data_IF_104212850638
#
_entry.id   IF_104212850638
#
_cell.length_a   1.000
_cell.length_b   1.000
_cell.length_c   1.000
_cell.angle_alpha   90.00
_cell.angle_beta   90.00
_cell.angle_gamma   90.00
#
_symmetry.space_group_name_H-M   'P 1'
#
loop_
_entity.id
_entity.type
_entity.pdbx_description
1 polymer ?
#
# COMPACT_ATOMS: atom_id res chain seq x y z
N UNK A 1 -13.83 -22.09 15.27
CA UNK A 1 -11.99 -22.54 14.02
C UNK A 1 -12.22 -21.66 12.60
N UNK A 2 -12.07 -20.63 12.58
CA UNK A 2 -12.22 -19.77 11.26
C UNK A 2 -10.72 -20.63 10.94
N UNK A 3 -11.06 -21.17 9.26
CA UNK A 3 -9.87 -21.78 8.61
C UNK A 3 -8.84 -20.82 8.03
N UNK A 4 -7.75 -20.38 8.26
CA UNK A 4 -6.84 -19.63 7.81
C UNK A 4 -6.97 -19.95 6.63
N UNK A 5 -8.09 -19.39 5.46
CA UNK A 5 -7.47 -19.03 4.18
C UNK A 5 -6.35 -18.08 3.83
N UNK A 6 -5.03 -18.71 3.87
CA UNK A 6 -4.26 -17.99 3.36
C UNK A 6 -4.63 -17.53 1.98
N UNK A 7 -4.52 -16.42 1.63
CA UNK A 7 -4.66 -16.04 0.24
C UNK A 7 -3.34 -16.53 -0.73
N UNK A 8 -3.36 -17.77 -0.47
CA UNK A 8 -2.31 -18.64 -1.97
C UNK A 8 -2.91 -19.03 -3.44
N UNK A 9 -3.59 -17.82 -3.27
CA UNK A 9 -4.29 -17.46 -4.94
C UNK A 9 -3.38 -16.95 -6.03
N UNK A 10 -2.31 -15.99 -5.79
CA UNK A 10 -1.45 -15.48 -6.42
C UNK A 10 0.04 -15.74 -5.73
N UNK A 11 0.45 -16.40 -6.10
CA UNK A 11 2.08 -16.78 -6.59
C UNK A 11 2.90 -15.78 -5.44
N UNK A 12 3.06 -14.61 -5.26
CA UNK A 12 3.68 -13.28 -4.30
C UNK A 12 2.83 -14.19 -3.08
N UNK A 13 3.29 -14.69 -1.97
CA UNK A 13 2.54 -14.63 -0.81
C UNK A 13 2.55 -12.81 -0.61
N UNK A 14 1.08 -12.26 0.07
CA UNK A 14 0.92 -10.96 0.42
C UNK A 14 0.83 -11.11 1.78
N UNK A 15 1.81 -10.26 2.62
CA UNK A 15 1.17 -10.58 4.10
C UNK A 15 0.74 -8.68 4.80
N UNK A 16 0.05 -8.39 5.43
CA UNK A 16 -0.67 -7.49 6.25
C UNK A 16 0.11 -7.47 7.66
N UNK A 17 0.86 -6.60 7.46
CA UNK A 17 1.56 -5.99 8.81
C UNK A 17 1.13 -5.14 9.83
N UNK A 18 0.01 -4.02 9.70
CA UNK A 18 -0.97 -3.60 10.50
C UNK A 18 -1.19 -2.44 9.15
N UNK A 19 -1.74 -1.58 9.76
CA UNK A 19 -2.02 -0.29 8.90
C UNK A 19 -1.95 -0.18 7.74
N UNK A 20 -1.33 0.53 7.17
CA UNK A 20 -0.98 0.86 5.65
C UNK A 20 0.53 -0.21 5.08
N UNK A 21 0.92 -1.13 6.00
CA UNK A 21 1.78 -1.55 5.85
C UNK A 21 1.79 -3.03 5.37
N UNK A 22 2.35 -3.44 4.45
CA UNK A 22 2.62 -5.00 3.61
C UNK A 22 4.11 -5.33 3.02
N UNK A 23 3.76 -6.97 3.31
CA UNK A 23 4.77 -7.27 2.28
C UNK A 23 4.79 -8.39 1.34
N UNK A 24 5.79 -8.40 0.47
CA UNK A 24 5.33 -9.21 -0.85
C UNK A 24 6.58 -10.41 -0.88
N UNK A 25 6.04 -11.46 -1.41
CA UNK A 25 7.49 -12.11 -1.42
C UNK A 25 7.15 -12.74 -2.58
N UNK A 26 8.55 -12.92 -3.84
CA UNK A 26 8.72 -13.41 -5.26
C UNK A 26 7.79 -14.90 -5.16
N UNK A 27 7.62 -15.43 -6.37
CA UNK A 27 6.85 -16.91 -6.13
C UNK A 27 8.36 -17.34 -6.13
N UNK A 28 9.57 -17.56 -6.02
CA UNK A 28 10.44 -18.63 -5.83
C UNK A 28 10.84 -18.01 -4.06
N UNK A 29 10.24 -17.38 -3.48
CA UNK A 29 10.91 -16.94 -2.48
C UNK A 29 12.27 -16.21 -1.80
N UNK A 30 12.86 -15.95 -3.51
CA UNK A 30 14.17 -14.96 -3.43
C UNK A 30 14.12 -13.74 -2.80
N UNK A 31 13.27 -12.81 -3.11
CA UNK A 31 12.72 -11.23 -3.03
C UNK A 31 11.56 -10.99 -2.40
N UNK A 32 12.14 -10.16 -0.94
CA UNK A 32 11.23 -9.41 -0.24
C UNK A 32 10.78 -7.64 -0.58
N UNK A 33 9.41 -7.77 -0.63
CA UNK A 33 9.16 -6.44 -0.74
C UNK A 33 8.46 -5.93 0.24
N UNK A 34 8.70 -5.13 0.85
CA UNK A 34 8.04 -4.03 1.47
C UNK A 34 7.02 -2.41 1.42
N UNK A 35 6.13 -2.38 2.03
CA UNK A 35 5.47 -0.93 1.45
C UNK A 35 4.99 -0.38 2.66
N UNK A 36 5.27 1.00 3.06
CA UNK A 36 4.67 1.88 4.41
C UNK A 36 5.07 0.90 5.75
N UNK A 37 6.38 0.56 5.85
CA UNK A 37 6.92 -0.36 7.42
C UNK A 37 6.42 0.46 8.44
N UNK A 38 5.77 0.29 9.20
CA UNK A 38 5.22 1.10 10.12
C UNK A 38 4.91 0.21 11.50
N UNK A 39 4.81 0.42 13.07
CA UNK A 39 4.95 -0.55 13.96
C UNK A 39 4.71 -1.91 13.63
N UNK A 40 5.87 -1.99 13.38
CA UNK A 40 5.99 -3.63 13.19
C UNK A 40 6.62 -4.59 14.28
N UNK A 41 5.51 -5.37 14.63
CA UNK A 41 5.49 -5.98 15.91
C UNK A 41 6.21 -7.22 15.50
N UNK A 42 6.09 -7.86 14.86
CA UNK A 42 6.95 -9.22 14.39
C UNK A 42 8.48 -9.27 14.18
N UNK A 43 8.61 -10.28 15.56
CA UNK A 43 9.54 -10.77 15.38
C UNK A 43 10.29 -11.82 14.35
N UNK A 44 11.28 -11.54 13.95
CA UNK A 44 12.16 -11.86 12.90
C UNK A 44 11.86 -12.02 11.60
N UNK A 45 11.19 -10.63 11.41
CA UNK A 45 10.96 -10.07 10.02
C UNK A 45 12.30 -10.03 8.93
N UNK A 46 12.46 -10.93 7.75
CA UNK A 46 12.84 -11.43 7.07
C UNK A 46 13.66 -9.51 6.37
N UNK A 47 14.77 -9.67 6.10
CA UNK A 47 15.22 -8.32 5.49
C UNK A 47 14.55 -8.14 3.79
N UNK A 48 14.42 -6.52 3.92
CA UNK A 48 13.66 -6.42 2.44
C UNK A 48 14.78 -6.01 1.19
N UNK A 49 14.90 -6.74 -0.24
CA UNK A 49 15.49 -6.61 -1.20
C UNK A 49 14.97 -4.77 -1.80
N UNK A 50 13.87 -4.31 -1.58
CA UNK A 50 13.38 -2.98 -1.77
C UNK A 50 11.98 -3.02 -0.73
N UNK A 51 12.20 -1.88 -0.13
CA UNK A 51 11.68 -0.87 0.51
C UNK A 51 10.81 0.05 0.06
N UNK A 52 9.54 0.28 -0.30
CA UNK A 52 8.48 1.24 -0.88
C UNK A 52 8.05 2.29 0.03
N UNK A 53 8.05 3.71 0.09
CA UNK A 53 7.28 4.47 1.11
C UNK A 53 6.40 5.63 0.20
N UNK A 54 5.29 5.12 0.58
CA UNK A 54 4.30 5.93 -0.19
C UNK A 54 4.59 7.73 -0.23
N UNK A 55 4.71 8.22 1.22
CA UNK A 55 5.18 9.70 1.82
C UNK A 55 5.76 9.91 3.08
N UNK A 56 5.81 10.64 3.62
CA UNK A 56 6.15 11.26 4.62
C UNK A 56 5.90 11.62 5.82
N UNK A 57 4.35 10.86 6.13
CA UNK A 57 4.03 10.77 7.86
C UNK A 57 4.61 10.01 8.35
N UNK A 58 4.22 9.90 9.33
CA UNK A 58 5.41 8.66 10.35
C UNK A 58 4.77 7.64 10.84
N UNK A 59 3.57 7.60 10.23
CA UNK A 59 2.30 6.22 10.18
C UNK A 59 2.87 5.10 8.70
N UNK A 60 3.39 5.97 7.87
CA UNK A 60 4.07 5.47 6.53
C UNK A 60 5.54 5.08 6.62
N UNK A 61 6.08 6.62 6.84
CA UNK A 61 7.31 6.53 7.04
C UNK A 61 7.89 6.35 8.79
N UNK A 62 8.60 5.80 8.86
CA UNK A 62 9.17 4.83 10.14
C UNK A 62 10.98 4.20 10.14
N UNK A 63 11.82 5.31 10.03
CA UNK A 63 12.91 4.80 9.87
C UNK A 63 13.59 3.75 11.10
N UNK A 64 12.71 3.86 12.41
CA UNK A 64 13.01 2.75 13.10
C UNK A 64 12.35 1.37 12.91
N UNK A 65 11.51 1.23 12.29
CA UNK A 65 10.90 -0.18 11.19
C UNK A 65 11.45 -0.13 10.25
N UNK A 66 11.90 0.45 9.57
CA UNK A 66 12.49 0.46 8.20
C UNK A 66 13.72 -0.50 8.63
N UNK A 67 14.86 0.47 9.84
CA UNK A 67 15.94 -0.39 10.01
C UNK A 67 15.65 -2.07 10.45
N UNK A 68 14.63 -2.22 10.90
CA UNK A 68 14.51 -3.87 11.32
C UNK A 68 14.32 -4.39 9.93
N UNK A 69 14.60 -4.08 8.82
CA UNK A 69 14.01 -4.94 7.91
C UNK A 69 15.01 -4.57 6.41
N UNK A 70 16.21 -3.55 7.13
CA UNK A 70 17.59 -3.29 5.91
C UNK A 70 18.10 -4.61 6.21
N UNK A 71 18.85 -4.80 4.73
CA UNK A 71 20.17 -5.22 4.29
C UNK A 71 21.07 -4.14 3.86
N UNK A 72 22.65 -4.88 3.60
CA UNK A 72 23.15 -4.03 2.60
C UNK A 72 23.04 -3.91 1.06
N UNK A 73 22.28 -4.59 0.40
CA UNK A 73 21.71 -4.44 -0.74
C UNK A 73 20.39 -3.97 -0.83
N UNK A 74 19.67 -3.63 0.20
CA UNK A 74 18.36 -3.01 -0.48
C UNK A 74 18.60 -1.34 -0.51
N UNK A 75 17.47 -1.49 -1.20
CA UNK A 75 17.22 -0.07 -2.08
C UNK A 75 15.68 0.52 -1.40
N UNK A 76 15.92 1.45 -0.79
CA UNK A 76 14.55 2.07 -0.35
C UNK A 76 14.36 3.16 -1.73
N UNK A 77 13.07 2.98 -1.79
CA UNK A 77 12.12 3.71 -3.06
C UNK A 77 11.22 4.61 -2.53
N UNK A 78 11.26 5.68 -2.51
CA UNK A 78 10.26 6.82 -2.39
C UNK A 78 10.39 8.18 -2.83
N UNK A 79 9.83 9.11 -2.41
CA UNK A 79 9.48 10.56 -2.90
C UNK A 79 10.94 10.98 -2.49
N UNK A 80 10.98 12.32 -3.34
CA UNK A 80 12.25 12.94 -2.55
C UNK A 80 12.44 13.57 -1.05
N UNK A 81 10.97 13.88 -0.92
CA UNK A 81 11.08 14.66 0.78
C UNK A 81 11.05 13.50 1.85
N UNK A 82 10.79 12.48 1.89
CA UNK A 82 11.35 11.11 2.08
C UNK A 82 12.64 11.21 2.80
N UNK A 83 13.04 10.31 1.27
CA UNK A 83 14.53 9.94 0.77
C UNK A 83 15.74 11.18 1.56
N UNK A 84 15.33 12.23 1.54
CA UNK A 84 16.21 13.74 2.07
C UNK A 84 16.17 13.25 4.19
N UNK A 85 15.46 12.89 4.51
CA UNK A 85 15.06 12.84 5.87
C UNK A 85 15.60 11.38 6.13
N UNK A 86 16.42 10.70 5.02
CA UNK A 86 16.55 9.48 5.71
C UNK A 86 18.51 9.43 5.59
N UNK A 87 19.09 8.72 6.67
CA UNK A 87 20.68 8.41 7.17
C UNK A 87 21.16 7.33 5.92
N UNK A 88 20.28 7.38 5.02
CA UNK A 88 21.20 6.32 4.02
C UNK A 88 22.03 6.68 2.92
N UNK A 89 23.06 5.61 2.39
CA UNK A 89 24.04 6.13 1.11
C UNK A 89 23.12 6.27 -0.19
N UNK A 90 24.07 7.05 -1.35
CA UNK A 90 22.96 7.56 -2.09
C UNK A 90 22.56 6.33 -3.15
N UNK A 91 23.38 5.15 -3.42
CA UNK A 91 23.05 4.32 -4.46
C UNK A 91 22.07 3.31 -3.73
N UNK A 92 21.42 3.42 -2.51
CA UNK A 92 20.37 2.77 -1.69
C UNK A 92 19.80 3.93 -1.63
N UNK A 93 19.33 4.82 -2.35
CA UNK A 93 17.88 5.88 -2.60
C UNK A 93 17.71 5.90 -3.95
N UNK A 94 16.55 5.30 -4.09
CA UNK A 94 15.67 5.99 -5.27
C UNK A 94 14.48 6.39 -5.60
N UNK A 95 14.83 7.95 -5.97
CA UNK A 95 13.91 8.51 -5.95
C UNK A 95 12.26 8.50 -7.04
N UNK A 96 11.45 8.58 -6.25
CA UNK A 96 10.43 8.20 -7.43
C UNK A 96 9.08 10.13 -7.71
N UNK A 97 8.59 10.13 -8.83
CA UNK A 97 7.66 10.92 -8.91
C UNK A 97 6.25 10.45 -9.52
N UNK A 98 5.32 11.09 -9.26
CA UNK A 98 3.49 10.39 -9.84
C UNK A 98 3.84 10.31 -11.05
N UNK A 99 3.55 9.47 -11.80
CA UNK A 99 3.08 9.02 -13.24
C UNK A 99 3.96 8.69 -14.14
N UNK A 100 4.98 8.12 -13.23
CA UNK A 100 6.58 7.59 -14.01
C UNK A 100 5.81 6.00 -13.62
N UNK A 101 6.94 5.25 -14.86
CA UNK A 101 6.90 3.98 -14.43
C UNK A 101 8.46 3.55 -14.34
N UNK A 102 9.03 2.62 -14.02
CA UNK A 102 10.05 2.73 -13.38
C UNK A 102 11.03 1.26 -13.10
N UNK A 103 12.03 0.48 -13.44
CA UNK A 103 12.43 -0.51 -12.95
C UNK A 103 14.17 -0.95 -12.26
N UNK A 104 13.56 -1.66 -11.11
CA UNK A 104 15.00 -1.89 -10.24
C UNK A 104 15.93 -3.17 -10.85
N UNK A 105 16.64 -3.78 -10.84
CA UNK A 105 17.20 -4.90 -11.28
C UNK A 105 16.14 -5.42 -12.33
N UNK A 106 15.16 -6.34 -11.81
CA UNK A 106 14.21 -6.38 -12.77
C UNK A 106 12.77 -6.72 -12.33
N UNK A 107 12.50 -5.99 -11.05
CA UNK A 107 11.23 -5.80 -10.82
C UNK A 107 10.92 -4.36 -11.36
N UNK A 108 9.49 -4.51 -12.06
CA UNK A 108 8.78 -3.15 -12.71
C UNK A 108 7.62 -2.62 -12.18
N UNK A 109 7.27 -1.18 -11.75
CA UNK A 109 6.70 -0.97 -10.85
C UNK A 109 6.37 0.60 -11.55
N UNK A 110 4.68 0.85 -11.34
CA UNK A 110 4.71 2.52 -11.95
C UNK A 110 4.17 3.33 -10.24
N UNK A 111 4.00 4.32 -10.56
CA UNK A 111 3.72 5.44 -9.45
C UNK A 111 2.58 6.07 -10.23
N UNK A 112 1.46 6.31 -9.53
CA UNK A 112 0.31 7.37 -9.88
C UNK A 112 0.11 8.32 -8.46
N UNK A 113 -0.17 9.80 -8.75
CA UNK A 113 -0.11 10.52 -7.37
C UNK A 113 -1.26 9.89 -6.13
N UNK A 114 -1.07 10.55 -5.07
CA UNK A 114 -2.03 10.04 -3.92
C UNK A 114 -1.89 11.18 -3.01
N UNK A 115 -3.04 11.98 -3.10
CA UNK A 115 -4.01 13.06 -2.36
C UNK A 115 -5.04 13.45 -1.72
N UNK A 116 -5.31 14.53 -1.27
CA UNK A 116 -6.66 14.45 -0.39
C UNK A 116 -7.11 15.29 -1.67
N UNK A 117 -8.46 15.46 -1.98
CA UNK A 117 -9.46 16.40 -2.74
C UNK A 117 -10.69 16.86 -2.34
N UNK A 118 -10.84 16.03 -0.80
CA UNK A 118 -12.19 16.70 -0.27
C UNK A 118 -11.82 18.49 0.49
N UNK A 119 -12.41 19.11 0.75
CA UNK A 119 -12.11 20.46 0.69
C UNK A 119 -11.83 20.30 2.02
N UNK A 120 -11.92 19.50 3.42
CA UNK A 120 -11.75 19.25 4.64
C UNK A 120 -10.61 18.68 4.40
N UNK A 121 -10.12 17.86 3.93
CA UNK A 121 -9.17 17.21 4.18
C UNK A 121 -7.40 17.54 3.27
N UNK A 122 -7.88 18.68 2.37
CA UNK A 122 -6.76 19.19 1.23
C UNK A 122 -5.10 19.07 2.57
N UNK A 123 -5.27 19.69 3.45
CA UNK A 123 -3.91 19.87 3.90
C UNK A 123 -3.02 18.80 4.71
N UNK A 124 -4.28 17.29 4.72
CA UNK A 124 -3.13 16.23 5.15
C UNK A 124 -2.26 15.79 4.32
N UNK A 125 -2.89 15.42 2.91
CA UNK A 125 -2.24 14.68 1.63
C UNK A 125 -1.94 15.96 0.37
N UNK A 126 -1.52 17.09 0.57
CA UNK A 126 -1.77 18.10 -0.32
C UNK A 126 -1.25 17.07 -1.94
N UNK A 127 -1.91 18.10 -2.77
CA UNK A 127 -1.27 17.43 -4.46
C UNK A 127 -0.10 17.98 -4.76
N UNK A 128 0.64 18.77 -3.67
CA UNK A 128 1.83 19.29 -4.32
C UNK A 128 2.36 19.10 -3.74
N UNK A 129 2.63 18.06 -2.60
CA UNK A 129 3.63 17.15 -1.95
C UNK A 129 3.92 16.36 -3.11
N UNK A 130 3.37 15.81 -4.05
CA UNK A 130 3.52 14.61 -5.14
C UNK A 130 4.28 13.66 -4.57
N UNK A 131 3.30 12.96 -3.51
CA UNK A 131 3.16 11.38 -2.99
C UNK A 131 2.73 10.55 -3.64
N UNK A 132 3.03 9.10 -3.95
CA UNK A 132 2.25 8.33 -4.36
C UNK A 132 1.93 7.26 -4.06
N UNK A 133 1.23 6.47 -4.52
CA UNK A 133 0.63 5.30 -4.28
C UNK A 133 1.05 4.47 -5.52
N UNK A 134 1.56 3.19 -5.30
CA UNK A 134 2.27 1.82 -6.24
C UNK A 134 1.55 1.35 -7.28
N UNK A 135 2.35 0.83 -8.21
CA UNK A 135 1.59 -0.40 -9.11
C UNK A 135 2.55 -1.19 -9.24
N UNK A 136 2.34 -2.64 -9.22
CA UNK A 136 3.72 -3.27 -9.14
C UNK A 136 3.40 -4.65 -9.90
N UNK A 137 4.35 -4.57 -10.85
CA UNK A 137 3.99 -6.06 -11.79
C UNK A 137 4.85 -6.92 -11.02
N UNK A 138 4.54 -8.32 -10.47
CA UNK A 138 5.00 -9.18 -9.70
C UNK A 138 4.42 -10.55 -10.07
N UNK A 139 4.86 -11.16 -10.56
CA UNK A 139 4.96 -12.78 -10.94
C UNK A 139 3.36 -12.52 -11.82
N UNK A 140 3.74 -11.51 -13.06
CA UNK A 140 2.32 -11.45 -14.08
C UNK A 140 1.29 -11.02 -13.33
N UNK A 141 1.36 -10.37 -11.70
CA UNK A 141 -0.14 -9.97 -11.18
C UNK A 141 0.29 -8.38 -10.83
N UNK A 142 -0.52 -7.30 -11.19
CA UNK A 142 -0.91 -6.62 -10.99
C UNK A 142 -1.72 -5.86 -9.77
N UNK A 143 -0.81 -5.44 -8.96
CA UNK A 143 -1.17 -5.10 -7.77
C UNK A 143 -0.96 -3.35 -7.53
N UNK A 144 -2.04 -2.66 -7.03
CA UNK A 144 -1.98 -1.37 -6.61
C UNK A 144 -2.17 -1.36 -4.95
N UNK A 145 -1.29 -0.27 -4.87
CA UNK A 145 -1.07 -0.39 -2.81
C UNK A 145 -1.64 1.59 -3.37
N UNK A 146 -2.48 1.46 -2.74
CA UNK A 146 -3.01 3.35 -3.25
C UNK A 146 -2.13 4.67 -2.20
N UNK A 147 -1.71 4.12 -0.93
CA UNK A 147 -1.12 5.21 0.12
C UNK A 147 -2.06 5.49 0.35
N UNK A 148 -1.79 6.76 1.16
CA UNK A 148 -2.85 7.38 1.67
C UNK A 148 -3.52 8.74 1.01
N UNK A 149 -5.00 8.89 1.04
CA UNK A 149 -5.24 9.17 -0.76
C UNK A 149 -6.74 9.47 -0.42
N UNK A 150 -7.95 10.26 -1.29
CA UNK A 150 -9.08 9.87 -1.61
C UNK A 150 -9.17 9.56 -2.96
N UNK A 151 -10.83 9.18 -2.98
CA UNK A 151 -10.71 8.66 -4.32
C UNK A 151 -10.59 9.83 -5.72
N UNK A 152 -9.77 9.78 -6.30
CA UNK A 152 -9.06 10.67 -7.03
C UNK A 152 -9.04 10.33 -8.79
N UNK A 153 -9.30 11.30 -9.44
CA UNK A 153 -9.78 11.01 -11.27
C UNK A 153 -8.77 9.73 -11.83
N UNK A 154 -7.55 10.22 -11.09
CA UNK A 154 -6.24 8.50 -11.95
C UNK A 154 -6.82 7.33 -11.39
N UNK A 155 -7.69 7.47 -10.14
CA UNK A 155 -7.55 5.82 -9.75
C UNK A 155 -8.66 4.82 -11.20
N UNK A 156 -9.25 5.83 -11.54
CA UNK A 156 -10.45 5.39 -12.47
C UNK A 156 -10.08 4.90 -13.72
N UNK A 157 -8.58 5.65 -13.86
CA UNK A 157 -7.69 5.24 -15.49
C UNK A 157 -7.29 3.59 -14.98
N UNK A 158 -7.12 3.21 -13.75
CA UNK A 158 -6.48 2.08 -13.11
C UNK A 158 -7.63 0.73 -13.76
N UNK A 159 -8.24 1.15 -14.11
CA UNK A 159 -9.16 -0.05 -14.83
C UNK A 159 -8.93 -0.95 -15.65
N UNK A 160 -7.83 -0.10 -16.64
CA UNK A 160 -7.76 -0.45 -18.13
C UNK A 160 -6.76 -1.52 -17.63
N UNK A 161 -5.97 -1.61 -16.50
CA UNK A 161 -4.68 -2.34 -16.19
C UNK A 161 -5.25 -4.08 -15.25
N UNK A 162 -6.36 -3.95 -15.50
CA UNK A 162 -7.15 -5.27 -15.30
C UNK A 162 -6.32 -5.61 -13.70
N UNK A 163 -6.51 -4.50 -12.77
CA UNK A 163 -5.84 -5.14 -11.56
C UNK A 163 -6.22 -6.04 -10.93
N UNK A 164 -4.99 -7.80 -10.38
CA UNK A 164 -5.34 -8.47 -9.82
C UNK A 164 -5.59 -8.21 -8.16
N UNK A 165 -4.98 -7.19 -7.99
CA UNK A 165 -5.32 -6.18 -6.41
C UNK A 165 -5.40 -4.98 -6.25
N UNK A 166 -6.87 -4.84 -5.49
CA UNK A 166 -6.08 -2.87 -5.20
C UNK A 166 -6.27 -3.37 -3.75
N UNK A 167 -5.12 -2.48 -3.05
CA UNK A 167 -4.96 -2.28 -1.94
C UNK A 167 -5.11 -0.86 -0.91
N UNK A 168 -6.65 -0.77 -0.40
CA UNK A 168 -7.07 0.68 0.18
C UNK A 168 -7.27 1.03 1.20
N UNK A 169 -7.42 2.54 1.42
CA UNK A 169 -7.81 3.04 2.61
C UNK A 169 -9.12 3.58 3.12
N UNK A 170 -9.74 2.96 3.76
CA UNK A 170 -11.18 2.93 4.30
C UNK A 170 -11.31 3.81 5.81
N UNK A 171 -10.36 4.52 6.26
CA UNK A 171 -10.08 4.78 7.48
C UNK A 171 -10.50 6.21 7.82
N UNK A 172 -11.22 7.03 6.67
CA UNK A 172 -12.30 8.03 7.14
C UNK A 172 -11.47 9.53 7.13
N UNK A 173 -10.72 9.51 8.78
CA UNK A 173 -10.59 10.91 8.61
C UNK A 173 -9.59 11.28 7.76
N UNK A 174 -8.88 11.24 7.30
CA UNK A 174 -7.31 11.33 6.75
C UNK A 174 -7.82 11.53 4.84
N UNK A 175 -8.13 9.98 4.67
CA UNK A 175 -7.97 9.17 3.51
C UNK A 175 -9.59 8.84 3.27
N UNK A 176 -10.02 8.38 2.25
CA UNK A 176 -11.62 7.63 2.14
C UNK A 176 -11.86 6.81 3.11
N UNK A 177 -13.32 7.27 3.60
CA UNK A 177 -14.11 6.46 4.40
C UNK A 177 -14.54 5.24 3.71
N UNK A 178 -15.37 4.69 4.45
CA UNK A 178 -16.00 3.12 3.68
C UNK A 178 -16.79 3.35 2.10
N UNK A 179 -17.57 4.62 2.51
CA UNK A 179 -18.22 4.95 0.97
C UNK A 179 -17.75 5.15 0.09
N UNK A 180 -16.74 6.37 0.14
CA UNK A 180 -15.89 6.63 -0.95
C UNK A 180 -14.84 5.41 -1.23
N UNK A 181 -14.50 4.77 -0.52
CA UNK A 181 -13.35 3.73 -1.05
C UNK A 181 -14.17 2.92 -1.41
N UNK A 182 -15.38 2.50 -1.19
CA UNK A 182 -16.34 1.63 -2.28
C UNK A 182 -16.90 2.22 -3.59
N UNK A 183 -16.92 3.28 -3.60
CA UNK A 183 -16.87 4.09 -4.96
C UNK A 183 -15.82 3.83 -5.87
N UNK A 184 -14.10 4.07 -4.75
CA UNK A 184 -12.87 3.64 -5.37
C UNK A 184 -12.99 2.48 -6.18
N UNK A 185 -13.19 1.36 -5.37
CA UNK A 185 -12.91 -0.37 -5.34
C UNK A 185 -13.82 -0.32 -6.41
N UNK A 186 -15.49 0.04 -6.72
CA UNK A 186 -16.20 -0.17 -7.81
C UNK A 186 -15.68 0.59 -9.44
N UNK A 187 -14.58 1.34 -9.17
CA UNK A 187 -14.43 2.46 -10.33
C UNK A 187 -13.14 1.33 -10.67
N UNK A 188 -12.07 0.66 -9.42
CA UNK A 188 -10.87 0.28 -10.38
C UNK A 188 -11.44 -0.93 -10.95
N UNK A 189 -12.43 -1.78 -10.07
CA UNK A 189 -12.87 -3.20 -10.74
C UNK A 189 -11.77 -4.21 -10.75
N UNK A 190 -10.86 -3.88 -9.84
CA UNK A 190 -9.51 -5.13 -9.30
C UNK A 190 -10.52 -6.77 -9.39
N UNK A 191 -9.95 -7.58 -9.38
CA UNK A 191 -10.22 -9.33 -9.02
C UNK A 191 -11.14 -8.90 -7.72
N UNK A 192 -9.69 -8.35 -6.61
CA UNK A 192 -9.71 -8.72 -5.30
C UNK A 192 -9.18 -6.85 -4.89
N UNK A 193 -10.31 -6.77 -3.75
CA UNK A 193 -9.60 -5.08 -2.89
C UNK A 193 -9.53 -5.83 -1.48
N UNK A 194 -8.68 -5.12 -0.81
CA UNK A 194 -8.23 -5.27 0.21
C UNK A 194 -8.42 -4.08 0.97
N UNK A 195 -8.72 -3.82 2.37
CA UNK A 195 -9.16 -2.65 2.89
C UNK A 195 -7.65 -2.27 4.20
N UNK A 196 -7.56 -1.21 4.02
CA UNK A 196 -5.94 -0.71 4.52
C UNK A 196 -6.22 0.33 5.48
N UNK A 197 -5.82 0.92 6.55
CA UNK A 197 -5.69 2.10 7.26
C UNK A 197 -6.86 2.58 7.76
N UNK A 198 -7.03 1.39 8.57
CA UNK A 198 -8.59 1.76 9.59
C UNK A 198 -8.74 0.91 10.79
N UNK A 199 -8.16 0.08 10.97
CA UNK A 199 -8.24 -0.23 11.99
C UNK A 199 -7.47 0.23 13.45
N UNK A 200 -6.53 1.08 13.41
CA UNK A 200 -6.36 1.41 14.38
C UNK A 200 -7.15 3.06 14.54
N UNK A 201 -7.44 3.61 13.56
CA UNK A 201 -8.37 4.64 13.90
C UNK A 201 -9.61 4.34 14.08
N UNK A 202 -10.11 3.29 13.56
CA UNK A 202 -11.85 3.06 13.71
C UNK A 202 -12.27 2.28 15.29
N UNK A 203 -11.35 1.61 15.81
CA UNK A 203 -11.02 0.50 16.78
C UNK A 203 -12.32 -0.32 16.80
N UNK A 204 -13.25 -0.41 17.42
CA UNK A 204 -14.07 -1.21 17.77
C UNK A 204 -15.05 -1.04 16.87
N UNK A 205 -15.36 -0.18 15.91
CA UNK A 205 -16.16 0.05 14.53
C UNK A 205 -15.58 -0.22 13.20
N UNK A 206 -14.42 -0.92 13.82
CA UNK A 206 -13.56 -1.74 12.34
C UNK A 206 -14.47 -2.82 11.99
N UNK A 207 -14.96 -3.14 12.56
CA UNK A 207 -15.85 -4.78 11.76
C UNK A 207 -16.97 -4.36 11.39
N UNK A 208 -17.83 -2.72 11.76
CA UNK A 208 -18.71 -2.46 11.07
C UNK A 208 -18.47 -1.98 9.64
N UNK A 209 -17.33 -0.96 9.76
CA UNK A 209 -16.64 -0.79 8.31
C UNK A 209 -16.20 -2.06 7.83
N UNK A 210 -15.91 -2.75 8.14
CA UNK A 210 -15.36 -4.14 6.84
C UNK A 210 -16.72 -4.99 6.39
N UNK A 211 -17.56 -4.90 7.38
CA UNK A 211 -18.98 -5.31 6.78
C UNK A 211 -19.94 -4.27 5.80
N UNK A 212 -20.38 -3.12 5.79
CA UNK A 212 -20.26 -2.12 5.43
C UNK A 212 -19.46 -1.80 3.97
N UNK A 213 -18.00 -2.21 4.00
CA UNK A 213 -17.49 -2.02 2.78
C UNK A 213 -17.69 -3.26 1.83
N UNK A 214 -17.85 -4.87 2.38
CA UNK A 214 -18.12 -5.39 1.69
C UNK A 214 -19.23 -5.69 1.23
N UNK A 215 -20.51 -4.56 1.75
CA UNK A 215 -21.89 -5.14 1.30
C UNK A 215 -21.83 -3.73 0.23
N UNK A 216 -21.22 -2.64 0.19
CA UNK A 216 -21.06 -1.54 -1.02
C UNK A 216 -20.54 -1.65 -1.76
N UNK A 217 -18.79 -2.75 -1.98
CA UNK A 217 -18.31 -3.66 -3.33
C UNK A 217 -19.14 -4.25 -3.99
N UNK A 218 -19.44 -4.30 -5.27
CA UNK A 218 -20.00 -4.68 -6.11
C UNK A 218 -19.11 -5.49 -7.39
N UNK A 219 -17.73 -4.55 -7.82
CA UNK A 219 -16.95 -5.10 -8.65
C UNK A 219 -15.99 -5.82 -8.56
N UNK A 220 -15.41 -6.10 -7.30
CA UNK A 220 -14.56 -6.70 -6.80
C UNK A 220 -14.44 -8.08 -5.53
N UNK A 221 -13.90 -9.06 -5.41
CA UNK A 221 -13.82 -9.77 -4.26
C UNK A 221 -13.34 -8.92 -2.93
N UNK A 222 -14.12 -8.43 -2.10
CA UNK A 222 -12.94 -7.83 -1.09
C UNK A 222 -12.79 -9.15 0.15
N UNK A 223 -11.40 -9.15 0.31
CA UNK A 223 -10.67 -9.83 1.44
C UNK A 223 -10.50 -9.07 2.49
N UNK A 224 -10.42 -9.22 3.49
CA UNK A 224 -10.15 -8.60 4.79
C UNK A 224 -8.88 -9.64 5.18
N UNK A 225 -7.87 -9.06 5.45
CA UNK A 225 -6.93 -9.77 5.99
C UNK A 225 -6.55 -9.61 7.70
N UNK A 226 -6.06 -10.63 7.97
CA UNK A 226 -5.61 -10.26 9.40
C UNK A 226 -4.13 -10.23 9.50
N UNK A 227 -3.97 -9.05 10.72
CA UNK A 227 -2.91 -8.52 10.85
C UNK A 227 -1.65 -9.38 11.05
N UNK A 228 -0.85 -9.84 10.77
CA UNK A 228 0.44 -10.43 11.06
C UNK A 228 0.86 -9.58 12.37
N UNK A 229 0.60 -10.44 13.60
CA UNK A 229 1.45 -10.09 15.01
C UNK A 229 2.48 -10.89 15.74
#
# INVERSE_FOLDING_TARGET
MGSFENVKWFGPSLTWLGHASFSFVDEKGNRIYYVDPFDLKVKNLKEGDIIFITHAHSDHFSPSDITKILKDSTIVVATADVLEKMDLPRDKKFAVKPYQSYTIKDFSFATIPAYNNHPQKLNFHPKSNNWVGYIFALNGKMIYHAGDTDFIEEMRRLKSLNLDIAIIPIGGTYTMDVVEAAAAANALSAKITIPMHYKNLLREKSEDAEEKFKKLVTSSKVVILEELK
#
